data_IF_159598164952
#
_entry.id   IF_159598164952
#
_cell.length_a   1.000
_cell.length_b   1.000
_cell.length_c   1.000
_cell.angle_alpha   90.00
_cell.angle_beta   90.00
_cell.angle_gamma   90.00
#
_symmetry.space_group_name_H-M   'P 1'
#
loop_
_entity.id
_entity.type
_entity.pdbx_description
1 polymer ?
#
# COMPACT_ATOMS: atom_id res chain seq x y z
N UNK A 1 10.41 -28.67 7.13
CA UNK A 1 9.61 -30.04 7.92
C UNK A 1 9.63 -31.03 6.84
N UNK A 2 10.15 -31.80 7.19
CA UNK A 2 9.79 -33.36 6.43
C UNK A 2 8.41 -33.37 6.53
N UNK A 3 8.09 -34.56 5.31
CA UNK A 3 6.39 -35.03 5.51
C UNK A 3 6.34 -35.91 6.78
N UNK A 4 7.17 -36.63 7.22
CA UNK A 4 7.19 -37.66 8.08
C UNK A 4 7.00 -36.39 9.48
N UNK A 5 7.89 -35.46 9.55
CA UNK A 5 7.58 -35.01 11.06
C UNK A 5 6.12 -34.12 11.07
N UNK A 6 5.73 -33.43 9.87
CA UNK A 6 4.52 -33.51 10.01
C UNK A 6 3.29 -34.57 10.03
N UNK A 7 3.49 -35.62 9.69
CA UNK A 7 2.28 -36.81 10.25
C UNK A 7 2.46 -36.92 11.44
N UNK A 8 4.00 -36.94 11.84
CA UNK A 8 3.90 -37.51 13.85
C UNK A 8 3.74 -36.23 14.34
N UNK A 9 3.78 -35.12 13.69
CA UNK A 9 3.06 -33.94 14.81
C UNK A 9 1.50 -34.10 14.82
N UNK A 10 0.73 -34.36 13.48
CA UNK A 10 -0.85 -35.04 13.38
C UNK A 10 -1.22 -36.12 14.31
N UNK A 11 -0.82 -37.06 14.55
CA UNK A 11 -0.74 -38.31 14.63
C UNK A 11 -0.37 -38.41 16.54
N UNK A 12 0.10 -37.37 16.75
CA UNK A 12 0.74 -37.01 18.27
C UNK A 12 -0.51 -37.04 19.59
N UNK A 13 -0.96 -37.24 20.40
CA UNK A 13 -1.97 -37.28 21.36
C UNK A 13 -1.83 -35.88 22.17
N UNK A 14 -2.87 -35.24 22.24
CA UNK A 14 -2.67 -34.07 22.38
C UNK A 14 -2.24 -34.01 24.20
N UNK A 15 -1.23 -33.14 24.75
CA UNK A 15 -0.60 -33.45 26.47
C UNK A 15 -1.46 -32.50 27.39
N UNK A 16 -2.22 -33.14 28.29
CA UNK A 16 -3.25 -32.19 29.09
C UNK A 16 -4.08 -31.95 28.64
N UNK A 17 -4.68 -31.67 27.12
CA UNK A 17 -5.93 -31.00 26.67
C UNK A 17 -6.47 -32.08 26.16
N UNK A 18 -7.72 -31.51 25.65
CA UNK A 18 -8.61 -32.78 24.99
C UNK A 18 -8.52 -33.17 23.56
N UNK A 19 -7.74 -31.57 22.63
CA UNK A 19 -7.21 -31.11 21.72
C UNK A 19 -6.40 -30.74 21.25
N UNK A 20 -5.48 -30.89 20.30
CA UNK A 20 -4.62 -29.58 19.72
C UNK A 20 -4.56 -29.05 18.79
N UNK A 21 -4.16 -28.02 18.24
CA UNK A 21 -3.84 -27.64 16.94
C UNK A 21 -2.53 -27.38 16.22
N UNK A 22 -2.65 -27.75 15.13
CA UNK A 22 -1.44 -28.14 14.16
C UNK A 22 -1.48 -26.94 13.46
N UNK A 23 -0.86 -25.93 12.96
CA UNK A 23 -0.30 -24.84 11.79
C UNK A 23 0.51 -25.09 11.03
N UNK A 24 0.25 -25.24 10.00
CA UNK A 24 0.85 -25.69 8.65
C UNK A 24 1.03 -23.93 7.89
N UNK A 25 2.16 -23.45 7.29
CA UNK A 25 2.01 -21.74 6.72
C UNK A 25 2.69 -22.35 6.00
N UNK A 26 2.45 -21.88 4.37
CA UNK A 26 2.87 -21.90 2.83
C UNK A 26 3.33 -23.55 2.39
N UNK A 27 2.51 -24.69 2.61
CA UNK A 27 2.70 -25.57 2.73
C UNK A 27 2.48 -25.61 0.89
N UNK A 28 3.64 -26.51 0.38
CA UNK A 28 4.17 -26.01 -0.92
C UNK A 28 3.34 -27.49 -1.51
N UNK A 29 2.57 -28.29 -1.09
CA UNK A 29 1.88 -29.43 -1.90
C UNK A 29 0.55 -28.47 -2.19
N UNK A 30 -0.14 -27.65 -1.63
CA UNK A 30 -1.53 -26.78 -1.75
C UNK A 30 -1.22 -26.00 -3.09
N UNK A 31 0.05 -25.48 -2.98
CA UNK A 31 0.00 -24.66 -4.12
C UNK A 31 0.72 -24.47 -5.61
N UNK A 32 0.68 -23.72 -6.48
CA UNK A 32 1.57 -24.06 -7.76
C UNK A 32 2.56 -23.66 -8.10
N UNK A 33 3.26 -23.40 -6.89
CA UNK A 33 4.90 -23.43 -6.76
C UNK A 33 5.50 -25.13 -7.50
N UNK A 34 6.86 -24.90 -8.14
CA UNK A 34 7.72 -26.07 -8.12
C UNK A 34 7.94 -26.93 -6.85
N UNK A 35 7.55 -27.88 -6.47
CA UNK A 35 7.48 -28.83 -5.46
C UNK A 35 9.05 -28.45 -5.41
N UNK A 36 9.82 -28.23 -4.02
CA UNK A 36 11.36 -27.87 -3.92
C UNK A 36 11.41 -29.51 -2.67
N UNK A 37 10.51 -29.46 -1.83
CA UNK A 37 10.82 -30.33 -1.14
C UNK A 37 10.27 -31.70 -0.68
N UNK A 38 9.30 -31.90 -1.59
CA UNK A 38 8.12 -33.04 -1.57
C UNK A 38 7.68 -33.55 -3.08
N UNK A 39 7.76 -34.72 -3.18
CA UNK A 39 7.45 -35.67 -4.24
C UNK A 39 6.14 -35.63 -4.67
N UNK A 40 5.44 -36.50 -5.50
CA UNK A 40 4.57 -36.43 -6.05
C UNK A 40 3.55 -38.04 -5.25
N UNK A 41 4.46 -38.91 -4.65
CA UNK A 41 4.48 -39.57 -3.88
C UNK A 41 4.40 -39.55 -2.60
N UNK A 42 4.51 -38.04 -1.75
CA UNK A 42 4.87 -37.62 -0.55
C UNK A 42 3.14 -36.89 -0.70
N UNK A 43 2.34 -36.28 -1.65
CA UNK A 43 1.24 -35.53 -2.01
C UNK A 43 0.57 -36.89 -1.66
N UNK A 44 0.62 -37.84 -2.58
CA UNK A 44 -0.35 -39.25 -2.13
C UNK A 44 -0.59 -39.70 -0.98
N UNK A 45 0.66 -39.40 -0.41
CA UNK A 45 0.57 -40.35 0.81
C UNK A 45 0.10 -39.61 1.70
N UNK A 46 0.36 -38.03 1.69
CA UNK A 46 -0.47 -36.69 2.75
C UNK A 46 -1.90 -36.89 2.56
N UNK A 47 -2.22 -37.10 1.43
CA UNK A 47 -3.93 -37.05 0.98
C UNK A 47 -4.77 -38.60 1.60
N UNK A 48 -3.81 -39.27 1.68
CA UNK A 48 -4.63 -40.67 2.18
C UNK A 48 -4.89 -40.03 3.67
N UNK A 49 -3.92 -39.53 4.00
CA UNK A 49 -3.74 -39.25 5.70
C UNK A 49 -4.62 -38.16 6.42
N UNK A 50 -4.91 -37.64 5.34
CA UNK A 50 -6.30 -36.46 5.94
C UNK A 50 -7.44 -37.21 5.98
N UNK A 51 -7.90 -38.18 4.96
CA UNK A 51 -8.77 -38.56 5.31
C UNK A 51 -9.21 -39.80 7.00
N UNK A 52 -8.11 -39.59 7.50
CA UNK A 52 -8.02 -40.30 9.04
C UNK A 52 -7.05 -39.35 10.09
N UNK A 53 -7.41 -38.37 10.19
CA UNK A 53 -7.18 -37.11 11.23
C UNK A 53 -7.67 -37.53 12.23
N UNK A 54 -7.02 -37.69 13.75
CA UNK A 54 -7.95 -37.80 15.12
C UNK A 54 -8.66 -36.69 15.25
N UNK A 55 -9.56 -36.80 15.81
CA UNK A 55 -10.68 -36.32 16.23
C UNK A 55 -10.25 -35.16 17.41
N UNK A 56 -9.17 -35.30 17.61
CA UNK A 56 -8.50 -34.83 18.61
C UNK A 56 -7.37 -33.61 18.21
N UNK A 57 -7.35 -33.76 17.06
CA UNK A 57 -6.48 -32.65 16.31
C UNK A 57 -6.97 -32.17 14.89
N UNK A 58 -6.72 -30.94 15.12
CA UNK A 58 -7.28 -29.77 14.65
C UNK A 58 -6.32 -29.10 13.53
N UNK A 59 -6.15 -29.53 12.33
CA UNK A 59 -5.20 -28.63 11.22
C UNK A 59 -5.76 -27.93 10.55
N UNK A 60 -4.53 -26.77 10.58
CA UNK A 60 -5.10 -26.01 9.91
C UNK A 60 -3.98 -25.37 8.64
N UNK A 61 -4.35 -25.32 7.70
CA UNK A 61 -3.33 -24.36 6.93
C UNK A 61 -3.53 -23.25 6.14
N UNK A 62 -2.46 -22.45 6.60
CA UNK A 62 -2.11 -21.03 6.02
C UNK A 62 -1.43 -20.87 4.72
N UNK A 63 -2.46 -20.80 3.60
CA UNK A 63 -1.40 -20.55 2.49
C UNK A 63 -1.48 -18.78 1.88
N UNK A 64 -0.11 -18.61 2.02
CA UNK A 64 -0.52 -17.16 0.98
C UNK A 64 -0.04 -16.81 -0.46
N UNK A 65 -1.30 -16.51 -1.09
CA UNK A 65 -0.69 -16.76 -2.85
C UNK A 65 -2.23 -17.70 -3.34
N UNK A 66 -2.26 -17.89 -4.38
CA UNK A 66 -3.28 -19.27 -4.91
C UNK A 66 -2.65 -20.72 -4.47
N UNK A 67 -3.80 -21.24 -4.14
CA UNK A 67 -4.19 -22.65 -4.07
C UNK A 67 -4.76 -23.23 -5.51
N UNK A 68 -3.49 -24.12 -5.61
CA UNK A 68 -3.87 -24.98 -6.86
C UNK A 68 -5.47 -26.03 -6.39
N UNK A 69 -6.52 -25.29 -6.43
CA UNK A 69 -8.06 -26.44 -6.99
C UNK A 69 -7.96 -27.53 -7.46
N UNK A 70 -7.10 -27.93 -8.57
CA UNK A 70 -7.37 -28.91 -8.95
C UNK A 70 -6.26 -30.28 -8.53
N UNK A 71 -5.74 -30.06 -7.47
CA UNK A 71 -5.24 -31.12 -6.80
C UNK A 71 -5.85 -31.86 -6.03
N UNK A 72 -5.45 -33.10 -5.57
CA UNK A 72 -6.45 -34.19 -4.84
C UNK A 72 -6.60 -33.72 -3.16
N UNK A 73 -5.40 -33.40 -3.03
CA UNK A 73 -5.20 -32.89 -1.59
C UNK A 73 -6.33 -31.86 -1.57
N UNK A 74 -6.53 -30.37 -2.18
CA UNK A 74 -6.88 -29.31 -1.85
C UNK A 74 -8.89 -30.21 -2.31
N UNK A 75 -8.87 -30.78 -2.65
CA UNK A 75 -10.02 -31.92 -2.66
C UNK A 75 -10.74 -32.38 -1.53
N UNK A 76 -9.64 -33.23 -0.79
CA UNK A 76 -9.68 -33.84 0.32
C UNK A 76 -10.29 -33.20 1.43
N UNK A 77 -8.76 -31.81 1.41
CA UNK A 77 -9.49 -31.11 2.77
C UNK A 77 -10.62 -30.55 2.25
N UNK A 78 -11.16 -29.98 1.22
CA UNK A 78 -12.92 -29.56 1.39
C UNK A 78 -13.91 -30.20 1.14
N UNK A 79 -13.30 -31.78 1.08
CA UNK A 79 -14.51 -32.45 1.70
C UNK A 79 -14.51 -32.92 3.17
N UNK A 80 -13.59 -33.01 3.67
CA UNK A 80 -13.19 -33.05 5.31
C UNK A 80 -13.01 -32.05 6.29
N UNK A 81 -13.51 -31.03 5.53
CA UNK A 81 -13.11 -29.50 6.31
C UNK A 81 -13.59 -28.19 5.69
N UNK A 82 -13.40 -27.20 6.70
CA UNK A 82 -13.52 -25.90 5.73
C UNK A 82 -12.53 -25.17 5.34
N UNK A 83 -12.70 -25.00 4.10
CA UNK A 83 -11.73 -23.98 3.23
C UNK A 83 -12.06 -22.16 3.10
N UNK A 84 -11.62 -21.83 3.80
CA UNK A 84 -11.35 -19.99 3.74
C UNK A 84 -10.69 -19.33 2.66
N UNK A 85 -11.63 -18.82 1.66
CA UNK A 85 -10.73 -17.59 0.81
C UNK A 85 -10.80 -16.08 1.66
N UNK A 86 -9.20 -15.89 1.95
CA UNK A 86 -9.09 -14.41 2.68
C UNK A 86 -8.63 -13.27 1.30
N UNK A 87 -9.70 -12.80 0.55
CA UNK A 87 -9.36 -12.11 -0.49
C UNK A 87 -9.52 -10.60 -0.05
N UNK A 88 -9.02 -9.54 -0.62
CA UNK A 88 -9.47 -8.38 -0.72
C UNK A 88 -11.21 -8.00 -0.46
N UNK A 89 -11.30 -7.85 0.66
CA UNK A 89 -12.87 -7.48 0.72
C UNK A 89 -13.03 -6.10 -0.46
N UNK A 90 -14.69 -6.01 -0.50
CA UNK A 90 -15.41 -5.06 -1.51
C UNK A 90 -15.59 -3.59 -1.25
N UNK A 91 -15.50 -2.53 -1.96
CA UNK A 91 -15.33 -1.53 -1.33
C UNK A 91 -16.63 -0.88 -0.55
N UNK A 92 -17.67 -1.49 -0.57
CA UNK A 92 -19.03 -1.33 0.39
C UNK A 92 -18.57 -2.21 1.44
N UNK A 93 -17.75 -3.18 1.54
CA UNK A 93 -17.32 -3.85 3.09
C UNK A 93 -16.26 -3.29 3.83
N UNK A 94 -15.87 -2.71 2.74
CA UNK A 94 -14.07 -2.04 3.47
C UNK A 94 -14.86 -0.58 4.01
N UNK A 95 -16.21 -0.25 3.29
CA UNK A 95 -16.47 0.87 4.22
C UNK A 95 -17.08 0.94 5.31
N UNK A 96 -18.08 -0.10 5.26
CA UNK A 96 -18.82 -0.40 6.28
C UNK A 96 -17.75 -0.83 7.36
N UNK A 97 -17.10 -1.81 7.33
CA UNK A 97 -16.04 -2.38 8.16
C UNK A 97 -15.12 -0.90 8.84
N UNK A 98 -14.68 -0.47 8.12
CA UNK A 98 -13.89 0.89 8.45
C UNK A 98 -14.41 1.84 9.24
N UNK A 99 -16.05 2.18 8.97
CA UNK A 99 -16.68 3.23 9.30
C UNK A 99 -16.93 2.26 11.02
N UNK A 100 -17.06 0.93 11.29
CA UNK A 100 -17.72 0.12 12.34
C UNK A 100 -16.02 0.48 13.39
N UNK A 101 -15.10 0.50 12.57
CA UNK A 101 -13.70 0.36 13.31
C UNK A 101 -13.58 1.74 14.33
N UNK A 102 -14.00 3.37 13.32
CA UNK A 102 -13.66 4.41 13.45
C UNK A 102 -14.90 4.79 15.08
N UNK A 103 -16.14 4.10 14.72
CA UNK A 103 -17.35 3.94 15.80
C UNK A 103 -16.52 3.54 17.21
N UNK A 104 -16.34 2.13 16.78
CA UNK A 104 -15.67 1.31 17.95
C UNK A 104 -14.76 1.94 18.60
N UNK A 105 -14.03 2.98 18.66
CA UNK A 105 -12.67 3.62 18.99
C UNK A 105 -13.38 5.04 19.26
N UNK A 106 -15.00 5.24 19.48
CA UNK A 106 -15.37 6.62 19.11
C UNK A 106 -14.74 7.63 18.57
N UNK A 107 -13.87 7.41 17.65
CA UNK A 107 -13.80 8.80 16.73
C UNK A 107 -15.04 9.43 15.76
N UNK A 108 -14.71 10.66 15.95
CA UNK A 108 -16.00 11.53 15.14
C UNK A 108 -15.07 11.68 14.00
N UNK A 109 -15.73 10.91 12.53
CA UNK A 109 -15.46 11.24 11.40
C UNK A 109 -16.41 11.36 10.44
N UNK A 110 -16.44 11.87 9.36
CA UNK A 110 -17.77 11.86 8.71
C UNK A 110 -17.47 10.94 7.20
N UNK A 111 -18.45 10.51 6.44
CA UNK A 111 -17.81 9.10 5.33
C UNK A 111 -17.22 10.00 4.28
N UNK A 112 -17.31 10.99 3.98
CA UNK A 112 -16.52 11.89 3.39
C UNK A 112 -14.51 11.42 3.43
N UNK A 113 -14.36 11.58 4.97
CA UNK A 113 -13.12 11.43 5.21
C UNK A 113 -12.85 9.75 5.72
N UNK A 114 -13.80 9.25 5.82
CA UNK A 114 -13.32 7.47 5.58
C UNK A 114 -13.27 6.82 4.22
N UNK A 115 -13.96 7.48 3.19
CA UNK A 115 -13.96 7.65 1.65
C UNK A 115 -12.13 7.93 1.59
N UNK A 116 -12.10 9.02 1.78
CA UNK A 116 -10.56 9.72 1.63
C UNK A 116 -9.44 8.34 2.05
N UNK A 117 -10.21 8.71 3.42
CA UNK A 117 -8.78 7.54 4.46
C UNK A 117 -8.53 6.07 3.42
N UNK A 118 -9.25 5.91 3.05
CA UNK A 118 -9.75 4.20 2.11
C UNK A 118 -9.21 4.48 1.02
N UNK A 119 -8.97 5.64 0.41
CA UNK A 119 -8.28 5.72 -0.79
C UNK A 119 -6.92 5.90 -0.69
N UNK A 120 -6.76 6.89 0.42
CA UNK A 120 -5.03 7.01 0.65
C UNK A 120 -4.50 5.96 1.05
N UNK A 121 -5.31 5.05 1.49
CA UNK A 121 -4.31 3.76 1.90
C UNK A 121 -3.59 2.45 0.81
N UNK A 122 -4.54 2.62 -0.35
CA UNK A 122 -4.14 2.06 -1.43
C UNK A 122 -4.66 0.61 -1.46
N UNK A 123 -5.67 0.34 -0.39
CA UNK A 123 -5.87 -1.06 -0.18
C UNK A 123 -6.55 -2.16 -1.09
N UNK A 124 -6.75 -1.16 -1.98
CA UNK A 124 -7.58 -1.93 -3.69
C UNK A 124 -6.39 -1.91 -4.28
N UNK A 125 -5.58 -1.27 -4.85
CA UNK A 125 -4.05 -1.37 -5.82
C UNK A 125 -3.72 -2.84 -6.11
N UNK A 126 -3.79 -3.17 -7.17
CA UNK A 126 -3.43 -4.67 -7.46
C UNK A 126 -1.84 -5.09 -7.03
N UNK A 127 -1.12 -4.27 -6.59
CA UNK A 127 0.28 -4.11 -6.64
C UNK A 127 0.33 -3.87 -4.74
N UNK A 128 -0.40 -3.45 -3.94
CA UNK A 128 -0.34 -2.80 -2.63
C UNK A 128 -0.48 -4.31 -2.00
N UNK A 129 0.34 -4.80 -0.75
CA UNK A 129 0.17 -5.33 0.13
C UNK A 129 -0.41 -5.34 1.40
N UNK A 130 -1.16 -4.15 1.38
CA UNK A 130 -1.79 -3.39 2.35
C UNK A 130 -2.91 -4.77 2.78
N UNK A 131 -2.88 -4.91 3.99
CA UNK A 131 -4.40 -5.46 4.80
C UNK A 131 -4.92 -4.96 5.64
N UNK A 132 -6.22 -5.59 5.85
CA UNK A 132 -6.88 -5.03 6.90
C UNK A 132 -6.37 -4.98 8.55
N UNK A 133 -5.10 -5.64 8.72
CA UNK A 133 -4.84 -5.21 9.88
C UNK A 133 -3.71 -3.92 10.07
N UNK A 134 -3.59 -3.48 8.72
CA UNK A 134 -2.55 -2.39 8.57
C UNK A 134 -3.62 -1.56 8.63
N UNK A 135 -4.71 -0.96 7.95
CA UNK A 135 -6.08 -0.33 8.29
C UNK A 135 -5.90 0.07 9.69
N UNK A 136 -6.42 -0.96 10.28
CA UNK A 136 -6.83 -1.34 11.69
C UNK A 136 -5.69 -0.10 12.69
N UNK A 137 -4.43 -0.48 12.22
CA UNK A 137 -3.47 -0.14 12.91
C UNK A 137 -3.49 1.71 12.72
N UNK A 138 -4.20 1.60 11.29
CA UNK A 138 -3.99 3.21 11.07
C UNK A 138 -5.05 3.72 11.41
N UNK A 139 -6.09 3.44 11.45
CA UNK A 139 -7.74 3.95 12.61
C UNK A 139 -7.25 4.21 13.90
N UNK A 140 -6.54 3.38 14.31
CA UNK A 140 -5.91 2.94 15.68
C UNK A 140 -5.57 4.24 15.97
N UNK A 141 -4.10 4.57 15.16
CA UNK A 141 -3.57 5.70 15.19
C UNK A 141 -3.83 7.13 15.44
N UNK A 142 -4.95 7.30 14.38
CA UNK A 142 -5.96 8.25 14.17
C UNK A 142 -6.92 8.48 15.00
N UNK A 143 -7.12 7.44 15.68
CA UNK A 143 -8.55 7.58 16.66
C UNK A 143 -7.62 7.79 17.92
N UNK A 144 -6.54 7.39 18.55
CA UNK A 144 -5.47 8.10 19.75
C UNK A 144 -4.96 9.73 19.29
N UNK A 145 -5.09 9.72 18.38
CA UNK A 145 -4.37 11.37 17.78
C UNK A 145 -5.51 12.16 17.73
N UNK A 146 -6.96 11.87 17.29
CA UNK A 146 -8.02 12.72 18.01
C UNK A 146 -9.24 13.08 18.84
N UNK A 147 -8.64 11.56 19.59
CA UNK A 147 -9.56 11.23 20.65
C UNK A 147 -10.67 11.31 20.53
N UNK A 148 -11.56 11.63 21.69
CA UNK A 148 -13.36 11.65 21.66
C UNK A 148 -13.61 13.11 20.69
N UNK A 149 -13.31 14.19 21.16
CA UNK A 149 -13.73 15.47 21.18
C UNK A 149 -13.16 16.65 19.50
N UNK A 150 -12.42 15.57 19.12
CA UNK A 150 -11.42 16.46 17.60
C UNK A 150 -12.40 15.36 16.05
N UNK A 151 -12.70 15.85 15.88
CA UNK A 151 -13.36 15.79 14.09
C UNK A 151 -11.95 15.37 13.29
N UNK A 152 -11.97 13.90 12.43
CA UNK A 152 -11.11 13.67 11.82
C UNK A 152 -11.00 14.36 10.76
N UNK A 153 -10.22 15.15 9.96
CA UNK A 153 -10.05 15.83 8.73
C UNK A 153 -9.00 15.14 7.71
N UNK A 154 -9.48 15.68 6.75
CA UNK A 154 -8.27 14.86 5.69
C UNK A 154 -6.52 15.70 6.14
N UNK A 155 -6.18 16.17 6.95
CA UNK A 155 -5.06 16.76 7.25
C UNK A 155 -4.91 15.87 8.37
N UNK A 156 -5.41 15.42 8.69
CA UNK A 156 -5.20 14.60 10.00
C UNK A 156 -4.56 13.24 9.59
N UNK A 157 -6.18 12.51 8.59
CA UNK A 157 -5.08 11.66 7.62
C UNK A 157 -4.13 11.55 7.36
N UNK A 158 -3.58 12.62 6.56
CA UNK A 158 -2.33 12.74 5.46
C UNK A 158 -1.22 12.95 6.67
N UNK A 159 -1.64 13.45 7.84
CA UNK A 159 -0.25 14.01 8.68
C UNK A 159 0.07 12.61 9.34
N UNK A 160 -0.51 11.51 9.67
CA UNK A 160 -0.63 10.74 10.42
C UNK A 160 -0.51 8.78 9.16
N UNK A 161 -1.07 8.87 8.28
CA UNK A 161 -0.76 8.04 6.99
C UNK A 161 0.48 7.00 6.94
N UNK A 162 0.70 6.14 6.79
CA UNK A 162 2.09 5.44 6.94
C UNK A 162 2.96 6.10 5.30
N UNK A 163 1.98 6.97 4.36
CA UNK A 163 1.98 7.45 3.52
C UNK A 163 2.72 9.28 3.54
N UNK A 164 3.37 9.56 4.52
CA UNK A 164 3.59 11.12 5.29
C UNK A 164 4.39 11.78 4.11
N UNK A 165 5.38 11.01 4.00
CA UNK A 165 6.10 11.57 2.60
C UNK A 165 5.59 11.72 0.88
N UNK A 166 4.64 10.94 0.92
CA UNK A 166 4.52 10.92 -0.57
C UNK A 166 3.29 12.08 0.15
N UNK A 167 2.50 12.67 0.81
CA UNK A 167 1.38 13.05 0.78
C UNK A 167 1.85 14.61 1.06
N UNK A 168 2.99 14.53 1.56
CA UNK A 168 3.99 15.98 1.77
C UNK A 168 4.66 16.06 0.80
N UNK A 169 5.03 15.44 -0.23
CA UNK A 169 5.47 15.41 -1.83
C UNK A 169 4.76 16.42 -2.65
N UNK A 170 3.42 15.30 -2.48
CA UNK A 170 1.94 16.05 -2.81
C UNK A 170 1.52 17.67 -2.91
N UNK A 171 1.81 18.15 -1.56
CA UNK A 171 1.52 19.34 -0.77
C UNK A 171 2.62 20.24 -1.28
N UNK A 172 4.14 20.02 -1.22
CA UNK A 172 5.14 20.45 -1.67
C UNK A 172 4.52 20.68 -3.69
N UNK A 173 4.76 20.31 -3.98
CA UNK A 173 4.01 20.49 -5.28
C UNK A 173 3.07 21.30 -5.73
N UNK A 174 1.75 20.89 -4.84
CA UNK A 174 0.85 21.74 -4.78
C UNK A 174 1.17 23.77 -4.61
N UNK A 175 2.09 23.41 -3.70
CA UNK A 175 2.32 25.18 -3.00
C UNK A 175 3.33 25.49 -4.39
N UNK A 176 4.37 25.04 -4.90
CA UNK A 176 4.73 24.89 -6.02
C UNK A 176 4.18 25.52 -6.98
N UNK A 177 2.83 24.63 -7.50
CA UNK A 177 2.21 25.21 -8.20
C UNK A 177 0.77 26.85 -8.15
N UNK A 178 0.94 26.57 -6.70
CA UNK A 178 0.47 27.96 -6.29
C UNK A 178 1.17 29.07 -6.02
N UNK A 179 2.08 29.08 -6.48
CA UNK A 179 3.62 29.85 -6.30
C UNK A 179 3.76 30.29 -4.64
N UNK A 180 3.55 29.58 -4.13
CA UNK A 180 3.33 29.81 -2.25
C UNK A 180 4.50 29.20 -1.88
N UNK A 181 5.43 30.07 -2.44
CA UNK A 181 6.97 29.51 -1.80
C UNK A 181 7.20 29.49 -0.39
N UNK A 182 6.70 29.89 0.79
CA UNK A 182 6.51 30.07 2.08
C UNK A 182 6.45 29.10 2.75
N UNK A 183 5.20 28.44 2.12
CA UNK A 183 4.65 27.24 2.16
C UNK A 183 5.59 25.94 1.91
N UNK A 184 5.83 26.44 0.86
CA UNK A 184 6.76 25.27 -0.09
C UNK A 184 8.30 25.15 0.35
N UNK A 185 9.02 26.11 1.13
CA UNK A 185 10.19 25.72 1.96
C UNK A 185 9.62 25.34 3.33
N UNK A 186 8.77 26.04 3.85
CA UNK A 186 8.55 25.47 5.34
C UNK A 186 8.16 23.58 5.35
N UNK A 187 7.54 23.59 4.38
CA UNK A 187 6.90 21.68 4.10
C UNK A 187 8.31 21.03 3.52
N UNK A 188 9.39 21.43 2.62
CA UNK A 188 10.62 20.87 2.26
C UNK A 188 11.49 21.19 3.84
N UNK A 189 11.66 22.00 4.57
CA UNK A 189 12.57 21.89 6.18
C UNK A 189 11.94 21.16 6.82
N UNK A 190 10.50 20.70 7.02
CA UNK A 190 9.97 20.29 7.69
C UNK A 190 10.25 18.32 7.45
N UNK A 191 9.97 17.97 6.32
CA UNK A 191 10.60 16.55 5.82
C UNK A 191 11.70 16.60 5.90
N UNK A 192 13.08 17.72 5.73
CA UNK A 192 14.47 17.41 6.08
C UNK A 192 14.78 17.01 7.37
N UNK A 193 14.32 18.27 8.23
CA UNK A 193 14.12 18.18 9.89
C UNK A 193 13.54 16.59 10.27
N UNK A 194 12.75 15.86 9.55
CA UNK A 194 12.02 14.29 9.79
C UNK A 194 13.43 13.44 9.40
N UNK A 195 14.50 13.77 8.73
CA UNK A 195 15.38 12.70 8.48
C UNK A 195 15.47 12.22 7.05
N UNK A 196 14.36 13.18 5.99
CA UNK A 196 14.42 12.73 4.73
C UNK A 196 15.75 13.17 3.98
N UNK A 197 16.33 12.39 3.42
CA UNK A 197 17.40 12.47 2.48
C UNK A 197 17.36 13.52 1.25
N UNK A 198 17.62 14.73 1.19
CA UNK A 198 17.18 15.79 -0.07
C UNK A 198 17.21 14.74 -1.72
N UNK A 199 18.19 14.07 -1.67
CA UNK A 199 18.09 12.86 -3.01
C UNK A 199 17.17 12.04 -2.88
N UNK A 200 16.45 12.04 -1.78
CA UNK A 200 15.28 10.85 -2.14
C UNK A 200 14.11 11.88 -1.99
N UNK A 201 13.82 13.40 -1.64
CA UNK A 201 12.92 14.10 -2.03
C UNK A 201 12.60 14.31 -3.42
N UNK A 202 14.28 14.69 -3.93
CA UNK A 202 14.39 14.81 -4.99
C UNK A 202 13.92 13.99 -6.13
N UNK A 203 14.07 12.37 -5.85
CA UNK A 203 13.63 11.11 -6.67
C UNK A 203 11.71 11.54 -6.66
N UNK A 204 11.48 11.79 -5.24
CA UNK A 204 10.08 11.73 -5.34
C UNK A 204 9.10 12.19 -5.99
N UNK A 205 10.13 13.97 -5.87
CA UNK A 205 9.19 14.88 -7.45
C UNK A 205 9.53 14.67 -8.37
N UNK A 206 10.61 14.04 -8.81
CA UNK A 206 10.81 13.19 -10.04
C UNK A 206 9.97 12.35 -10.35
N UNK A 207 9.47 11.27 -9.77
CA UNK A 207 8.63 10.56 -9.98
C UNK A 207 7.07 11.11 -10.14
N UNK A 208 7.20 11.91 -9.20
CA UNK A 208 5.73 12.30 -9.14
C UNK A 208 5.03 13.47 -9.93
N UNK A 209 6.42 14.43 -10.76
CA UNK A 209 5.95 15.29 -11.85
C UNK A 209 5.87 13.90 -13.10
N UNK A 210 6.57 13.16 -13.42
CA UNK A 210 6.40 12.48 -14.80
C UNK A 210 4.94 11.66 -14.61
N UNK A 211 4.35 11.14 -13.56
CA UNK A 211 3.08 11.08 -13.37
C UNK A 211 1.96 11.95 -13.79
N UNK A 212 2.30 13.18 -13.61
CA UNK A 212 1.60 14.31 -13.55
C UNK A 212 1.44 14.47 -15.32
N UNK A 213 2.81 14.29 -15.90
CA UNK A 213 3.43 14.67 -17.35
C UNK A 213 2.23 13.05 -18.41
N UNK A 214 2.27 12.14 -17.64
CA UNK A 214 1.83 11.25 -18.58
C UNK A 214 0.40 11.24 -18.25
N UNK A 215 -0.48 12.05 -16.97
CA UNK A 215 -1.55 11.89 -16.64
C UNK A 215 -2.37 12.99 -17.63
N UNK A 216 -1.17 13.97 -17.80
CA UNK A 216 -1.80 14.97 -18.32
C UNK A 216 -2.01 14.64 -19.83
N UNK A 217 -1.16 14.25 -20.85
CA UNK A 217 -1.07 13.78 -21.77
C UNK A 217 -2.33 12.91 -21.95
N UNK A 218 -2.44 11.70 -21.16
CA UNK A 218 -3.55 10.92 -21.34
C UNK A 218 -5.36 11.32 -21.45
N UNK A 219 -5.29 12.32 -20.31
CA UNK A 219 -6.68 13.47 -20.24
C UNK A 219 -6.36 14.40 -21.52
N UNK A 220 -5.62 14.62 -22.54
CA UNK A 220 -5.72 15.51 -23.72
C UNK A 220 -5.96 14.78 -24.86
N UNK A 221 -5.54 13.27 -24.42
CA UNK A 221 -6.24 12.07 -25.52
C UNK A 221 -7.77 11.76 -25.36
N UNK A 222 -8.42 12.44 -24.55
CA UNK A 222 -9.26 12.13 -23.60
C UNK A 222 -10.19 10.92 -23.41
N UNK A 223 -8.96 10.11 -22.64
CA UNK A 223 -9.54 9.10 -21.64
C UNK A 223 -9.78 9.83 -20.16
N UNK A 224 -10.37 9.01 -19.91
CA UNK A 224 -11.25 9.39 -18.11
C UNK A 224 -10.11 8.79 -17.40
N UNK A 225 -10.57 8.88 -15.93
CA UNK A 225 -10.25 9.02 -14.88
C UNK A 225 -10.01 7.11 -14.45
N UNK A 226 -10.59 6.72 -14.67
CA UNK A 226 -10.53 4.66 -14.33
C UNK A 226 -9.64 4.66 -15.88
N UNK A 227 -9.50 4.88 -16.89
CA UNK A 227 -9.08 4.22 -17.85
C UNK A 227 -7.23 4.79 -17.71
N UNK A 228 -6.92 6.10 -17.14
CA UNK A 228 -5.79 6.26 -17.03
C UNK A 228 -5.27 5.52 -15.87
N UNK A 229 -5.91 5.16 -14.94
CA UNK A 229 -6.01 4.60 -13.28
C UNK A 229 -5.33 3.43 -14.23
N UNK A 230 -6.00 2.38 -14.30
CA UNK A 230 -5.92 1.04 -15.43
C UNK A 230 -5.09 1.43 -16.47
N UNK A 231 -4.53 2.21 -17.27
CA UNK A 231 -3.00 2.10 -18.05
C UNK A 231 -2.16 2.07 -17.27
N UNK A 232 -2.08 2.95 -16.37
CA UNK A 232 -0.77 3.75 -15.50
C UNK A 232 -0.49 2.71 -14.36
N UNK A 233 -1.53 1.92 -14.14
CA UNK A 233 -1.49 0.56 -13.45
C UNK A 233 -1.79 1.93 -11.75
N UNK A 234 -2.01 2.85 -11.59
CA UNK A 234 -1.82 3.58 -10.20
C UNK A 234 -3.69 3.64 -10.07
N UNK A 235 -3.64 3.55 -8.49
CA UNK A 235 -4.21 4.11 -7.72
C UNK A 235 -5.84 5.49 -8.39
N UNK A 236 -6.90 5.29 -8.57
CA UNK A 236 -7.77 6.43 -8.44
C UNK A 236 -7.42 7.79 -7.73
N UNK A 237 -7.06 7.42 -6.35
CA UNK A 237 -6.74 8.75 -5.69
C UNK A 237 -5.28 9.52 -6.23
N UNK A 238 -3.94 8.39 -6.83
CA UNK A 238 -3.23 9.12 -7.41
C UNK A 238 -3.69 9.79 -8.71
N UNK A 239 -4.29 9.30 -9.43
CA UNK A 239 -4.76 9.62 -10.49
C UNK A 239 -5.58 11.29 -10.74
N UNK A 240 -6.17 11.15 -9.30
CA UNK A 240 -7.30 12.35 -9.16
C UNK A 240 -6.51 13.60 -8.51
N UNK A 241 -5.48 13.01 -7.19
CA UNK A 241 -4.45 13.89 -7.12
C UNK A 241 -3.60 14.72 -8.48
N UNK A 242 -3.26 13.89 -9.01
CA UNK A 242 -2.18 13.81 -10.47
C UNK A 242 -2.95 15.26 -11.29
N UNK A 243 -4.26 14.91 -11.44
CA UNK A 243 -5.00 15.46 -12.58
C UNK A 243 -5.20 17.15 -12.46
N UNK A 244 -5.40 17.09 -10.15
CA UNK A 244 -5.63 18.38 -9.92
C UNK A 244 -4.37 19.18 -9.78
N UNK A 245 -3.16 18.34 -9.86
CA UNK A 245 -2.02 19.40 -9.66
C UNK A 245 -1.59 19.67 -11.07
N UNK A 246 -1.83 18.86 -12.60
CA UNK A 246 -1.48 18.60 -13.65
C UNK A 246 -2.79 20.52 -14.52
N UNK A 247 -3.36 20.86 -13.84
CA UNK A 247 -3.85 22.41 -13.95
C UNK A 247 -3.20 23.13 -13.82
N UNK A 248 -2.42 22.83 -12.49
CA UNK A 248 -1.47 24.31 -12.12
C UNK A 248 0.28 24.01 -13.00
N UNK A 249 0.17 23.23 -14.16
CA UNK A 249 1.52 23.22 -14.71
C UNK A 249 1.29 22.76 -16.44
N UNK A 250 2.24 23.33 -16.85
CA UNK A 250 2.15 23.09 -18.71
C UNK A 250 3.01 22.15 -18.37
N UNK A 251 2.81 21.89 -20.12
CA UNK A 251 3.67 20.36 -20.00
C UNK A 251 5.44 21.02 -20.01
N UNK A 252 5.42 22.24 -20.87
CA UNK A 252 6.61 22.60 -20.82
C UNK A 252 7.34 22.80 -19.74
N UNK A 253 6.53 23.52 -18.23
CA UNK A 253 7.21 23.80 -17.23
C UNK A 253 7.24 22.27 -16.54
N UNK A 254 6.29 21.22 -16.88
CA UNK A 254 6.61 20.44 -16.22
C UNK A 254 8.25 19.50 -17.00
N UNK A 255 8.41 19.37 -18.06
CA UNK A 255 9.57 19.05 -18.79
C UNK A 255 10.57 19.60 -18.07
N UNK A 256 10.51 21.12 -18.61
CA UNK A 256 11.51 22.11 -17.33
C UNK A 256 11.89 21.70 -16.21
N UNK A 257 11.17 21.09 -15.35
CA UNK A 257 11.79 21.00 -14.01
C UNK A 257 12.02 19.32 -14.06
N UNK A 258 11.75 18.56 -14.86
CA UNK A 258 12.38 17.28 -14.74
C UNK A 258 13.73 17.35 -15.12
N UNK A 259 13.69 18.44 -15.75
CA UNK A 259 15.47 18.67 -17.21
C UNK A 259 16.26 19.18 -15.44
N UNK A 260 15.72 20.07 -14.53
CA UNK A 260 16.56 20.74 -13.82
C UNK A 260 16.97 19.55 -12.57
N UNK A 261 16.06 19.06 -12.71
CA UNK A 261 15.84 17.94 -11.16
C UNK A 261 17.43 17.24 -12.09
N UNK A 262 17.27 16.23 -12.62
CA UNK A 262 18.54 15.75 -13.97
C UNK A 262 19.56 16.66 -13.58
N UNK A 263 19.89 17.64 -14.11
CA UNK A 263 21.04 18.51 -13.82
C UNK A 263 21.36 18.53 -12.42
N UNK A 264 20.42 18.90 -11.88
CA UNK A 264 20.89 18.70 -10.08
C UNK A 264 21.51 17.64 -9.26
N UNK A 265 21.04 16.52 -9.84
CA UNK A 265 21.06 14.97 -9.44
C UNK A 265 22.67 14.89 -9.32
N UNK A 266 22.99 15.28 -11.01
CA UNK A 266 24.26 15.35 -11.68
C UNK A 266 25.55 15.92 -11.19
N UNK A 267 24.99 17.18 -10.77
CA UNK A 267 25.78 18.25 -10.03
C UNK A 267 26.52 17.45 -8.50
N UNK A 268 25.17 17.45 -8.00
CA UNK A 268 25.63 16.76 -6.19
C UNK A 268 26.57 15.80 -6.65
N UNK A 269 25.82 15.02 -7.31
CA UNK A 269 26.70 13.57 -7.32
C UNK A 269 28.32 13.69 -7.73
N UNK A 270 28.33 14.54 -8.56
CA UNK A 270 29.73 15.41 -8.77
C UNK A 270 30.68 16.27 -7.86
N UNK A 271 29.66 16.95 -6.80
CA UNK A 271 30.35 17.32 -5.99
C UNK A 271 30.10 18.86 -6.23
N UNK A 272 29.71 19.25 -7.38
CA UNK A 272 29.24 20.54 -7.91
C UNK A 272 28.13 21.48 -7.15
N UNK A 273 27.63 20.69 -6.37
CA UNK A 273 26.41 21.49 -5.52
C UNK A 273 26.43 20.80 -4.74
N UNK A 274 25.88 21.61 -3.23
CA UNK A 274 25.02 21.40 -2.17
C UNK A 274 23.42 20.81 -2.70
N UNK A 275 23.12 19.42 -2.32
CA UNK A 275 21.69 19.09 -2.40
C UNK A 275 20.75 20.08 -1.91
N UNK A 276 20.91 20.50 -0.65
CA UNK A 276 19.77 21.83 0.18
C UNK A 276 19.97 22.54 -1.11
N UNK A 277 21.02 23.26 -1.13
CA UNK A 277 20.73 24.52 -2.15
C UNK A 277 20.23 24.33 -3.58
N UNK A 278 20.39 23.02 -4.12
CA UNK A 278 19.63 22.56 -5.38
C UNK A 278 17.94 22.61 -5.22
N UNK A 279 17.50 21.85 -3.97
CA UNK A 279 16.37 21.92 -3.89
C UNK A 279 15.53 23.32 -3.22
N UNK A 280 16.42 23.59 -3.16
CA UNK A 280 15.68 25.62 -2.41
C UNK A 280 15.79 26.25 -3.77
N UNK A 281 16.50 26.38 -4.50
CA UNK A 281 16.66 26.90 -5.70
C UNK A 281 15.72 26.45 -6.65
N UNK A 282 15.22 24.97 -6.86
CA UNK A 282 13.76 24.34 -7.70
C UNK A 282 12.47 24.82 -7.13
N UNK A 283 12.50 25.05 -5.76
CA UNK A 283 11.35 25.72 -5.17
C UNK A 283 11.58 26.96 -5.91
N UNK A 284 12.36 27.91 -5.25
CA UNK A 284 12.46 29.47 -5.57
C UNK A 284 12.20 29.74 -7.18
N UNK A 285 12.85 28.81 -8.44
CA UNK A 285 12.88 28.70 -9.50
C UNK A 285 10.94 28.87 -10.09
N UNK A 286 10.97 27.44 -9.19
CA UNK A 286 9.25 27.66 -10.17
C UNK A 286 8.34 28.27 -8.97
N UNK A 287 8.56 28.96 -8.22
CA UNK A 287 7.35 29.57 -7.19
C UNK A 287 7.17 31.38 -7.58
N UNK A 288 8.12 31.55 -7.95
CA UNK A 288 8.60 32.55 -8.94
C UNK A 288 7.33 33.03 -9.71
N UNK A 289 6.38 34.04 -9.64
CA UNK A 289 5.59 34.60 -10.23
C UNK A 289 6.34 35.06 -11.43
N UNK A 290 5.75 34.68 -12.38
CA UNK A 290 6.40 35.05 -13.87
C UNK A 290 5.76 36.47 -13.96
N UNK A 291 6.99 37.87 -13.88
CA UNK A 291 6.44 39.47 -13.93
C UNK A 291 6.22 39.40 -15.37
N UNK A 292 4.93 39.48 -16.06
CA UNK A 292 5.14 39.58 -17.57
C UNK A 292 5.32 40.81 -17.33
#
# INVERSE_FOLDING_TARGET
>A
TTLDQLLSSIETLPFMDERKIVIVKDFELLTKSKKKNFSDKDEKTFASHLENIPDTTILVFAVYGEVDKRKSIVNTISKNGIAYNCEKISDMELFKWTKKKFEKNNTMIDNAQIMYFIESTGYKDKNNEYTLSDIDNEIRKISSFAGSDTKVTNEIIDRLSQKKIENDIFKLIDYIGDKNSQNAIKILNDMINEGESVLGIFAMINRQFKIVLQVKELLNKGLNNKAISDKLKLSLFIVNKSIKISRNFTESMIIDMLNYILESDYKIKKGLMRDTLAIEMLVSKYCQRRVS
#
